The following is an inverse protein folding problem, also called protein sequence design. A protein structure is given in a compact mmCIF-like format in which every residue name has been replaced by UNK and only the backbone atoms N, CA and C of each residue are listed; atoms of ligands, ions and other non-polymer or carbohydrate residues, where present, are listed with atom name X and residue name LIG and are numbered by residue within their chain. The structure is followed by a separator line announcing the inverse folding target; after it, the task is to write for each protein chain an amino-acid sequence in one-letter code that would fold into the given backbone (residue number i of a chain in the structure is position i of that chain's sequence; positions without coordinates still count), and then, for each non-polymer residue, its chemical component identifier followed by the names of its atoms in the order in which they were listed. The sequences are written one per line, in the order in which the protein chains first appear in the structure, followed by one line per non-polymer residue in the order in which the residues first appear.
data_IF_215335910482
#
_entry.id   IF_215335910482
#
_cell.length_a   1.000
_cell.length_b   1.000
_cell.length_c   1.000
_cell.angle_alpha   90.00
_cell.angle_beta   90.00
_cell.angle_gamma   90.00
#
_symmetry.space_group_name_H-M   'P 1'
#
loop_
_entity.id
_entity.type
_entity.pdbx_description
1 polymer ?
#
# COMPACT_ATOMS: atom_id res chain seq x y z
N UNK A 1 -16.38 2.52 -5.05
CA UNK A 1 -15.23 1.83 -5.01
C UNK A 1 -15.84 0.77 -4.06
N UNK A 2 -15.92 -0.58 -4.72
CA UNK A 2 -16.31 -1.88 -4.03
C UNK A 2 -15.47 -2.12 -2.85
N UNK A 3 -16.54 -1.02 -1.24
CA UNK A 3 -15.84 -1.98 -0.10
C UNK A 3 -15.54 -3.26 0.14
N UNK A 4 -14.81 -3.82 -0.87
CA UNK A 4 -14.72 -5.41 -0.99
C UNK A 4 -13.00 -5.68 -1.59
N UNK A 5 -12.39 -6.00 -0.73
CA UNK A 5 -11.10 -6.14 -1.02
C UNK A 5 -10.95 -7.46 -2.08
N UNK A 6 -10.06 -7.15 -3.06
CA UNK A 6 -9.96 -8.25 -3.85
C UNK A 6 -11.28 -8.80 -4.63
N UNK A 7 -11.85 -8.08 -4.83
CA UNK A 7 -13.27 -8.39 -5.23
C UNK A 7 -13.66 -9.14 -6.60
N UNK A 8 -12.67 -8.96 -7.54
CA UNK A 8 -12.33 -9.24 -8.79
C UNK A 8 -12.17 -10.43 -8.60
N UNK A 9 -10.74 -10.53 -8.32
CA UNK A 9 -10.01 -11.54 -7.88
C UNK A 9 -10.63 -12.82 -7.39
N UNK A 10 -11.56 -12.42 -6.25
CA UNK A 10 -12.31 -13.53 -5.47
C UNK A 10 -13.57 -14.29 -6.70
N UNK A 11 -14.09 -13.14 -7.18
CA UNK A 11 -15.16 -14.10 -7.64
C UNK A 11 -15.02 -14.23 -9.08
N UNK A 12 -13.68 -13.82 -9.63
CA UNK A 12 -13.16 -14.56 -10.85
C UNK A 12 -12.80 -16.13 -11.08
N UNK A 13 -11.30 -15.83 -10.31
CA UNK A 13 -10.91 -17.22 -9.83
C UNK A 13 -10.85 -18.08 -8.69
N UNK A 14 -12.26 -17.95 -8.05
CA UNK A 14 -12.88 -18.40 -6.47
C UNK A 14 -12.05 -18.58 -5.72
N UNK A 15 -11.24 -17.60 -5.24
CA UNK A 15 -10.02 -17.64 -4.35
C UNK A 15 -10.02 -17.26 -3.30
N UNK A 16 -10.08 -17.31 -1.79
CA UNK A 16 -10.30 -16.73 -0.57
C UNK A 16 -9.09 -15.02 -0.37
N UNK A 17 -9.18 -14.46 -1.80
CA UNK A 17 -7.84 -13.31 -1.61
C UNK A 17 -8.26 -12.22 -0.90
N UNK A 18 -7.63 -12.08 0.35
CA UNK A 18 -7.91 -10.25 1.26
C UNK A 18 -6.27 -10.28 1.48
N UNK A 19 -6.14 -8.44 1.46
CA UNK A 19 -5.21 -7.93 2.07
C UNK A 19 -5.00 -8.49 3.30
N UNK A 20 -3.72 -8.74 3.93
CA UNK A 20 -3.58 -9.21 4.61
C UNK A 20 -3.99 -10.87 5.21
N UNK A 21 -3.86 -11.46 4.13
CA UNK A 21 -4.17 -12.89 4.01
C UNK A 21 -2.56 -13.93 3.91
N UNK A 22 -2.36 -14.40 5.13
CA UNK A 22 -1.35 -15.30 4.72
C UNK A 22 -1.06 -16.23 3.16
N UNK A 23 -0.19 -16.49 2.77
CA UNK A 23 -0.34 -17.27 1.48
C UNK A 23 1.36 -18.16 1.42
N UNK A 24 1.35 -19.02 0.36
CA UNK A 24 2.52 -19.66 0.10
C UNK A 24 2.74 -19.44 -1.47
N UNK A 25 3.50 -18.79 -2.03
CA UNK A 25 3.17 -18.56 -3.53
C UNK A 25 4.78 -18.85 -4.15
N UNK A 26 4.61 -19.93 -5.20
CA UNK A 26 5.84 -20.54 -5.75
C UNK A 26 6.62 -21.51 -4.24
N UNK A 27 6.02 -21.62 -3.57
CA UNK A 27 6.78 -22.35 -2.54
C UNK A 27 7.30 -21.55 -1.57
N UNK A 28 6.97 -20.02 -1.93
CA UNK A 28 7.71 -19.06 -0.61
C UNK A 28 6.58 -18.60 0.08
N UNK A 29 6.47 -18.24 1.12
CA UNK A 29 5.74 -17.18 2.22
C UNK A 29 5.81 -16.09 2.63
N UNK A 30 4.49 -15.62 2.38
CA UNK A 30 3.79 -14.19 2.21
C UNK A 30 2.62 -13.97 2.82
N UNK A 31 2.36 -12.61 2.40
CA UNK A 31 1.32 -11.80 2.94
C UNK A 31 0.70 -10.96 1.58
N UNK A 32 -0.59 -11.22 1.44
CA UNK A 32 -1.06 -10.59 0.53
C UNK A 32 -1.40 -9.07 0.96
N UNK A 33 -0.80 -8.37 -0.10
CA UNK A 33 -0.52 -6.10 0.85
C UNK A 33 -1.20 -5.60 -0.43
N UNK A 34 -2.02 -5.79 -1.65
CA UNK A 34 -2.45 -5.28 -2.16
C UNK A 34 -3.48 -6.04 -3.70
N UNK A 35 -4.53 -5.14 -3.61
CA UNK A 35 -5.54 -5.79 -4.97
C UNK A 35 -4.68 -4.78 -5.37
N UNK A 36 -4.63 -6.10 -7.35
CA UNK A 36 -3.70 -5.39 -8.30
C UNK A 36 -4.95 -6.10 -9.46
N UNK A 37 -6.53 -6.08 -9.63
CA UNK A 37 -6.95 -6.05 -10.25
C UNK A 37 -7.18 -8.03 -10.94
N UNK A 38 -6.81 -8.27 -11.79
CA UNK A 38 -7.05 -9.61 -12.11
C UNK A 38 -5.20 -10.39 -10.83
N UNK A 39 -4.61 -9.66 -10.47
CA UNK A 39 -3.61 -9.81 -9.81
C UNK A 39 -3.62 -9.54 -8.26
N UNK A 40 -3.05 -10.00 -7.25
CA UNK A 40 -2.31 -10.02 -6.03
C UNK A 40 -1.50 -9.01 -5.92
N UNK A 41 -0.86 -8.48 -4.69
CA UNK A 41 0.68 -8.24 -4.56
C UNK A 41 0.72 -8.66 -3.41
N UNK A 42 2.09 -9.61 -3.26
CA UNK A 42 2.05 -10.54 -2.28
C UNK A 42 3.47 -9.53 -1.58
N UNK A 43 3.89 -9.73 -0.67
CA UNK A 43 5.45 -9.26 0.06
C UNK A 43 5.66 -10.83 0.69
N UNK A 44 7.20 -11.20 0.06
CA UNK A 44 7.66 -12.55 0.62
C UNK A 44 8.13 -12.15 1.97
N UNK A 45 8.03 -12.97 2.58
CA UNK A 45 8.62 -12.75 4.41
C UNK A 45 10.17 -12.77 4.05
N UNK A 46 10.61 -13.44 3.37
CA UNK A 46 11.74 -13.64 2.89
C UNK A 46 12.62 -12.08 2.34
N UNK A 47 11.62 -11.49 2.00
CA UNK A 47 12.16 -10.10 1.05
C UNK A 47 12.59 -8.67 2.10
N UNK A 48 13.94 -8.85 2.18
CA UNK A 48 14.48 -7.66 3.87
C UNK A 48 13.75 -6.59 2.90
N UNK A 49 13.45 -6.08 1.92
CA UNK A 49 13.03 -4.82 1.24
C UNK A 49 11.86 -4.69 1.79
N UNK A 50 10.59 -5.91 2.13
CA UNK A 50 9.20 -5.69 1.95
C UNK A 50 8.62 -5.45 0.49
N UNK A 51 9.15 -5.55 -0.53
CA UNK A 51 8.49 -5.59 -1.64
C UNK A 51 7.28 -5.93 -2.32
N UNK A 52 6.55 -5.05 -2.67
CA UNK A 52 5.01 -5.74 -3.34
C UNK A 52 4.97 -6.61 -4.32
N UNK A 53 4.88 -7.42 -4.85
CA UNK A 53 5.61 -8.26 -5.98
C UNK A 53 3.84 -8.94 -6.57
N UNK A 54 3.83 -8.83 -7.97
CA UNK A 54 2.64 -9.03 -8.80
C UNK A 54 2.55 -11.08 -8.65
N UNK A 55 1.34 -11.52 -8.47
CA UNK A 55 1.26 -12.53 -8.40
C UNK A 55 -0.12 -13.07 -8.90
N UNK A 56 -0.47 -14.52 -9.74
CA UNK A 56 -1.24 -14.96 -10.02
C UNK A 56 -2.25 -15.49 -9.31
N UNK A 57 -3.45 -15.17 -8.87
CA UNK A 57 -4.30 -15.66 -7.95
C UNK A 57 -4.18 -17.32 -8.05
N UNK A 58 -3.96 -18.17 -8.89
CA UNK A 58 -4.43 -19.61 -8.69
C UNK A 58 -3.21 -20.21 -9.27
N UNK A 59 -1.87 -19.40 -10.01
CA UNK A 59 -0.55 -20.16 -9.94
C UNK A 59 0.43 -20.30 -9.15
N UNK A 60 0.35 -21.70 -8.81
CA UNK A 60 1.22 -22.11 -7.26
C UNK A 60 1.04 -21.08 -6.13
N UNK A 61 -0.21 -21.59 -5.76
CA UNK A 61 -0.93 -20.40 -4.78
C UNK A 61 -1.41 -20.79 -3.96
N UNK A 62 -0.83 -20.89 -2.32
CA UNK A 62 -1.96 -21.46 -1.70
C UNK A 62 -2.53 -20.50 -0.41
N UNK A 63 -3.38 -20.49 -0.20
CA UNK A 63 -4.47 -19.59 0.97
C UNK A 63 -4.48 -19.98 2.38
N UNK A 64 -3.68 -19.13 2.90
CA UNK A 64 -3.74 -19.46 4.51
C UNK A 64 -4.78 -18.46 5.63
N UNK A 65 -4.32 -18.67 6.42
CA UNK A 65 -4.88 -17.45 7.35
C UNK A 65 -4.99 -16.23 7.45
N UNK A 66 -5.78 -15.21 8.13
CA UNK A 66 -5.45 -13.87 8.17
C UNK A 66 -3.79 -13.69 8.97
N UNK A 67 -2.67 -12.75 8.33
CA UNK A 67 -1.73 -12.36 9.42
C UNK A 67 -2.14 -11.86 10.55
N UNK A 68 -1.41 -12.79 11.69
CA UNK A 68 -1.78 -12.04 12.99
C UNK A 68 -1.27 -10.17 13.03
N UNK A 69 -0.22 -10.56 12.36
CA UNK A 69 0.60 -8.73 12.00
C UNK A 69 1.19 -8.54 10.68
N UNK A 70 1.05 -7.67 10.04
CA UNK A 70 1.09 -7.15 9.06
C UNK A 70 2.81 -7.03 8.83
N UNK A 71 2.92 -7.19 7.58
CA UNK A 71 4.76 -6.74 7.18
C UNK A 71 5.10 -5.35 7.56
N UNK A 72 3.92 -4.07 7.00
CA UNK A 72 3.51 -3.02 6.61
C UNK A 72 2.92 -2.07 7.31
N UNK A 73 2.92 -1.14 7.96
CA UNK A 73 2.01 0.06 8.31
C UNK A 73 1.44 0.37 7.03
N UNK A 74 0.84 0.93 7.71
CA UNK A 74 -0.48 2.40 6.84
C UNK A 74 0.05 3.62 7.32
N UNK A 75 0.63 4.44 6.93
CA UNK A 75 0.86 5.48 6.78
C UNK A 75 0.03 7.14 6.50
N UNK A 76 -0.10 7.78 6.89
CA UNK A 76 -1.07 9.35 6.21
C UNK A 76 0.49 10.15 5.49
N UNK A 77 0.40 10.64 4.26
CA UNK A 77 1.13 11.69 4.03
C UNK A 77 0.83 12.85 3.72
N UNK A 78 1.07 13.53 4.18
CA UNK A 78 0.56 15.49 3.76
C UNK A 78 2.03 15.19 2.43
N UNK A 79 1.28 15.56 1.22
CA UNK A 79 2.13 16.07 0.29
C UNK A 79 2.51 17.58 -0.14
N UNK A 80 1.93 18.50 0.25
CA UNK A 80 1.61 19.68 0.73
C UNK A 80 2.58 20.12 1.20
N UNK A 81 3.67 20.59 1.87
CA UNK A 81 4.13 21.16 2.85
C UNK A 81 4.09 22.68 3.30
N UNK A 82 3.01 23.51 2.59
CA UNK A 82 2.18 24.66 2.96
C UNK A 82 1.57 24.19 3.88
N UNK A 83 1.04 23.38 4.15
CA UNK A 83 -0.61 23.62 5.39
C UNK A 83 0.75 22.09 6.33
N UNK A 84 -0.35 21.97 7.43
CA UNK A 84 -0.67 21.10 8.55
C UNK A 84 -1.62 20.65 8.55
N UNK A 85 -1.73 19.49 9.24
CA UNK A 85 -3.16 18.75 9.67
C UNK A 85 -4.34 18.96 10.35
N UNK A 86 -3.98 20.52 11.04
CA UNK A 86 -4.90 21.36 11.33
C UNK A 86 -5.89 21.57 10.01
N UNK A 87 -5.27 22.26 9.38
CA UNK A 87 -5.47 23.12 7.94
C UNK A 87 -6.10 22.00 6.72
N UNK A 88 -5.91 20.89 7.03
CA UNK A 88 -6.32 19.43 5.96
C UNK A 88 -7.45 19.27 6.74
N UNK A 89 -7.83 19.60 8.59
CA UNK A 89 -9.10 18.60 9.27
C UNK A 89 -10.37 19.69 9.21
N UNK A 90 -9.66 21.00 9.44
CA UNK A 90 -10.38 22.22 9.90
C UNK A 90 -10.96 23.13 8.74
N UNK A 91 -10.02 23.56 7.64
CA UNK A 91 -10.31 24.49 6.22
C UNK A 91 -10.60 23.69 4.81
N UNK A 92 -9.47 22.72 4.55
CA UNK A 92 -9.53 22.43 3.46
C UNK A 92 -9.83 21.14 3.17
N UNK A 93 -10.48 20.29 4.02
CA UNK A 93 -10.64 18.51 3.45
C UNK A 93 -9.82 18.30 2.95
N UNK A 94 -9.61 17.00 2.69
CA UNK A 94 -8.80 16.66 1.72
C UNK A 94 -9.57 16.78 -0.08
N UNK A 95 -10.31 17.05 -0.29
CA UNK A 95 -10.95 17.13 -1.67
C UNK A 95 -10.13 17.63 -2.77
N UNK A 96 -8.76 17.95 -2.33
CA UNK A 96 -7.97 18.13 -3.26
C UNK A 96 -7.00 16.56 -2.97
N UNK A 97 -6.77 15.84 -2.52
CA UNK A 97 -5.93 14.73 -2.43
C UNK A 97 -4.28 15.01 -1.55
N UNK A 98 -4.12 15.87 -0.77
CA UNK A 98 -3.04 16.11 -0.54
C UNK A 98 -2.81 14.87 1.07
N UNK A 99 -3.95 14.22 1.30
CA UNK A 99 -3.16 13.36 2.11
C UNK A 99 -2.96 11.67 1.43
N UNK A 100 -1.88 11.27 1.03
CA UNK A 100 -1.48 10.43 0.49
C UNK A 100 -1.18 8.89 1.34
N UNK A 101 -2.66 8.03 1.16
CA UNK A 101 -2.44 6.64 2.30
C UNK A 101 -1.49 5.94 2.03
N UNK A 102 -0.46 5.59 2.37
CA UNK A 102 0.57 4.56 1.74
C UNK A 102 1.07 3.45 2.78
N UNK A 103 1.12 1.73 2.48
CA UNK A 103 1.85 1.11 3.08
C UNK A 103 3.05 1.00 3.19
N UNK A 104 4.16 0.82 4.27
CA UNK A 104 5.12 1.35 4.39
C UNK A 104 5.93 0.54 5.89
N UNK A 105 7.48 -0.19 5.62
CA UNK A 105 8.01 -0.10 6.78
C UNK A 105 7.73 1.07 7.91
N UNK A 106 8.31 2.02 7.16
CA UNK A 106 8.77 2.84 8.39
C UNK A 106 8.78 4.75 7.42
N UNK A 107 8.58 5.53 8.28
CA UNK A 107 8.01 6.78 8.06
C UNK A 107 8.70 7.44 7.27
N UNK A 108 10.53 7.20 7.01
CA UNK A 108 10.78 7.68 5.62
C UNK A 108 10.61 6.79 4.26
N UNK A 109 10.34 5.29 4.27
CA UNK A 109 9.91 4.83 3.27
C UNK A 109 8.53 5.40 2.88
N UNK A 110 7.67 5.92 3.64
CA UNK A 110 6.23 6.01 3.46
C UNK A 110 6.31 7.36 2.72
N UNK A 111 7.41 8.43 2.98
CA UNK A 111 7.27 9.60 2.11
C UNK A 111 8.01 9.17 0.86
N UNK A 112 9.16 8.54 0.67
CA UNK A 112 9.42 7.84 -0.48
C UNK A 112 8.43 7.42 -1.22
N UNK A 113 7.66 6.88 -1.16
CA UNK A 113 6.27 5.73 -1.42
C UNK A 113 5.70 6.82 -2.31
N UNK A 114 5.03 7.94 -1.54
CA UNK A 114 3.75 8.96 -1.81
C UNK A 114 4.44 9.85 -2.65
N UNK A 115 5.72 10.54 -2.78
CA UNK A 115 6.64 10.46 -3.99
C UNK A 115 7.04 10.12 -4.88
N UNK A 116 7.41 8.84 -5.06
CA UNK A 116 7.26 7.92 -6.29
C UNK A 116 5.65 8.14 -6.92
N UNK A 117 5.00 8.26 -6.30
CA UNK A 117 3.56 8.06 -7.01
C UNK A 117 3.35 9.26 -7.18
N UNK A 118 4.10 10.03 -7.36
CA UNK A 118 3.68 12.00 -7.17
C UNK A 118 4.63 12.60 -8.29
N UNK A 119 5.89 11.67 -8.46
CA UNK A 119 7.02 12.14 -9.19
C UNK A 119 6.86 13.13 -10.10
N UNK A 120 6.07 13.00 -11.26
CA UNK A 120 5.76 14.22 -12.12
C UNK A 120 4.98 15.19 -11.98
N UNK A 121 4.62 15.42 -10.59
CA UNK A 121 3.95 16.74 -9.84
C UNK A 121 4.95 17.79 -9.19
N UNK A 122 6.27 16.73 -9.18
CA UNK A 122 7.28 17.25 -8.77
C UNK A 122 8.88 17.51 -9.60
N UNK A 123 8.19 17.49 -10.52
CA UNK A 123 9.16 17.79 -11.73
C UNK A 123 10.53 16.50 -11.51
N UNK A 124 10.27 15.47 -10.95
CA UNK A 124 11.19 14.35 -10.48
C UNK A 124 12.26 15.36 -9.51
N UNK A 125 11.55 16.11 -9.04
CA UNK A 125 12.70 16.41 -7.50
C UNK A 125 12.37 15.95 -6.33
N UNK A 126 13.25 15.01 -6.11
CA UNK A 126 13.17 14.05 -5.13
C UNK A 126 13.70 15.23 -3.47
N UNK A 127 13.98 16.03 -3.34
CA UNK A 127 13.85 17.32 -2.49
C UNK A 127 12.61 17.41 -1.77
N UNK A 128 11.43 17.65 -2.48
CA UNK A 128 9.92 17.84 -2.13
C UNK A 128 9.25 16.85 -1.09
N UNK A 129 10.58 15.35 -0.79
CA UNK A 129 9.77 15.28 -0.01
C UNK A 129 10.50 15.29 1.54
N UNK A 130 11.35 16.54 1.52
CA UNK A 130 11.40 16.89 2.69
C UNK A 130 10.76 17.98 3.55
N UNK A 131 10.03 18.26 2.77
CA UNK A 131 8.37 19.09 3.20
C UNK A 131 7.40 18.05 3.28
N UNK A 132 7.26 17.11 3.10
CA UNK A 132 6.04 16.17 3.39
C UNK A 132 5.80 16.00 4.93
N UNK A 133 4.86 15.98 5.34
CA UNK A 133 4.71 15.49 6.81
C UNK A 133 3.90 14.00 6.59
N UNK A 134 4.21 13.07 7.76
CA UNK A 134 3.85 11.67 8.28
C UNK A 134 3.23 11.54 9.32
N UNK A 135 2.02 10.94 9.61
CA UNK A 135 1.64 10.39 10.85
C UNK A 135 1.05 8.59 10.49
N UNK A 136 0.90 7.74 11.83
CA UNK A 136 0.49 6.65 11.03
C UNK A 136 -1.29 7.08 11.14
N UNK A 137 -1.40 6.42 10.19
CA UNK A 137 -3.14 6.36 9.94
C UNK A 137 -4.16 5.34 10.93
#
# INVERSE_FOLDING_TARGET
MSNYNCDYVRRTYNVPAEVGRRVIANGEPGVIMADRGQYIGVILDSDPKKRIRKYHPSWEMQYGEMAETLPLKQWEVLTNGMYDWDDVKYMLGDARHYVQRVWAATRSQAKYRAYQDLAECFNDDATAMLTFKVRAA
#
